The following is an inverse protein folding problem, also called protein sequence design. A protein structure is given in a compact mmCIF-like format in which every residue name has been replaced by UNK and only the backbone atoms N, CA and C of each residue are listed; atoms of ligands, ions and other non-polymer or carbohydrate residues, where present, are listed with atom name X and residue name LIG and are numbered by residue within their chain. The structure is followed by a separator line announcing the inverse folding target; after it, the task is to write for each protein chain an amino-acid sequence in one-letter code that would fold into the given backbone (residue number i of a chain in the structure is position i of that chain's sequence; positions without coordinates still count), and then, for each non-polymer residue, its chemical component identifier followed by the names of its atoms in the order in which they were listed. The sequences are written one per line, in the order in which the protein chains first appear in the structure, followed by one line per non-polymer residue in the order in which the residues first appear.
data_IF_702216501953
#
_entry.id   IF_702216501953
#
_cell.length_a   1.000
_cell.length_b   1.000
_cell.length_c   1.000
_cell.angle_alpha   90.00
_cell.angle_beta   90.00
_cell.angle_gamma   90.00
#
_symmetry.space_group_name_H-M   'P 1'
#
loop_
_entity.id
_entity.type
_entity.pdbx_description
1 polymer ?
#
# COMPACT_ATOMS: atom_id res chain seq x y z
N UNK A 1 13.78 -3.85 28.42
CA UNK A 1 13.48 -2.92 27.29
C UNK A 1 14.24 -3.78 26.44
N UNK A 2 15.62 -4.28 26.54
CA UNK A 2 16.45 -4.50 25.41
C UNK A 2 15.53 -5.80 24.19
N UNK A 3 14.98 -6.92 25.09
CA UNK A 3 14.27 -8.19 24.09
C UNK A 3 13.14 -7.56 23.29
N UNK A 4 12.35 -6.33 23.66
CA UNK A 4 11.34 -6.04 22.73
C UNK A 4 11.52 -5.37 22.06
N UNK A 5 12.76 -4.69 21.84
CA UNK A 5 13.12 -3.61 20.90
C UNK A 5 13.99 -4.99 19.82
N UNK A 6 14.48 -6.06 20.17
CA UNK A 6 15.19 -6.87 19.27
C UNK A 6 13.91 -8.19 18.54
N UNK A 7 13.34 -7.91 19.43
CA UNK A 7 11.80 -8.54 18.68
C UNK A 7 11.07 -8.06 17.39
N UNK A 8 11.05 -6.74 17.99
CA UNK A 8 10.32 -5.72 17.43
C UNK A 8 11.51 -5.46 15.62
N UNK A 9 12.59 -5.55 15.37
CA UNK A 9 13.30 -5.39 14.69
C UNK A 9 13.63 -6.59 13.71
N UNK A 10 13.63 -7.91 14.62
CA UNK A 10 13.33 -9.23 13.77
C UNK A 10 11.96 -9.01 12.69
N UNK A 11 11.15 -8.44 13.58
CA UNK A 11 9.79 -8.87 12.67
C UNK A 11 9.56 -7.51 11.72
N UNK A 12 10.30 -6.48 11.62
CA UNK A 12 10.23 -5.64 10.48
C UNK A 12 10.74 -5.83 9.35
N UNK A 13 11.98 -6.71 9.38
CA UNK A 13 12.71 -7.00 8.16
C UNK A 13 12.05 -8.27 7.54
N UNK A 14 11.47 -9.24 8.36
CA UNK A 14 10.83 -10.35 8.05
C UNK A 14 9.46 -9.96 7.59
N UNK A 15 9.02 -8.50 7.53
CA UNK A 15 7.82 -8.24 7.43
C UNK A 15 7.61 -7.20 6.10
N UNK A 16 9.30 -6.69 5.54
CA UNK A 16 9.38 -5.95 4.54
C UNK A 16 10.02 -7.18 3.44
N UNK A 17 10.70 -8.13 3.99
CA UNK A 17 11.09 -9.34 2.96
C UNK A 17 10.03 -10.29 2.35
N UNK A 18 8.42 -10.49 3.06
CA UNK A 18 7.05 -10.23 2.64
C UNK A 18 6.31 -9.25 1.71
N UNK A 19 6.70 -8.25 2.39
CA UNK A 19 6.02 -6.70 1.62
C UNK A 19 6.99 -7.27 -0.11
N UNK A 20 8.15 -7.46 -0.38
CA UNK A 20 9.03 -7.43 -1.06
C UNK A 20 9.01 -8.37 -1.87
N UNK A 21 8.64 -9.73 -1.30
CA UNK A 21 7.73 -11.15 -2.26
C UNK A 21 6.44 -10.36 -2.77
N UNK A 22 5.75 -10.19 -2.22
CA UNK A 22 4.37 -9.59 -3.07
C UNK A 22 4.76 -8.30 -4.21
N UNK A 23 5.24 -7.81 -3.53
CA UNK A 23 5.27 -6.42 -4.56
C UNK A 23 5.76 -6.84 -6.15
N UNK A 24 6.78 -7.68 -5.68
CA UNK A 24 7.63 -8.27 -7.21
C UNK A 24 6.42 -9.39 -7.92
N UNK A 25 5.31 -9.66 -7.49
CA UNK A 25 4.76 -10.64 -7.88
C UNK A 25 3.16 -9.54 -8.50
N UNK A 26 3.30 -8.55 -7.70
CA UNK A 26 1.81 -7.65 -8.31
C UNK A 26 1.81 -6.01 -8.47
N UNK A 27 2.00 -6.04 -10.19
CA UNK A 27 2.52 -5.13 -10.94
C UNK A 27 1.33 -4.12 -10.70
N UNK A 28 1.10 -3.00 -10.93
CA UNK A 28 0.18 -1.91 -10.92
C UNK A 28 -1.45 -2.69 -11.22
N UNK A 29 -2.19 -2.49 -10.74
CA UNK A 29 -3.51 -3.17 -11.59
C UNK A 29 -4.07 -1.94 -12.71
N UNK A 30 -3.53 -1.21 -12.38
CA UNK A 30 -4.16 0.34 -13.55
C UNK A 30 -2.96 0.16 -15.12
N UNK A 31 -1.74 -0.09 -15.14
CA UNK A 31 -0.77 0.45 -15.89
C UNK A 31 0.06 -0.65 -16.10
N UNK A 32 0.39 -1.59 -15.25
CA UNK A 32 1.04 -2.65 -15.35
C UNK A 32 2.30 -2.28 -14.78
N UNK A 33 2.57 -1.16 -14.34
CA UNK A 33 4.61 -1.30 -14.13
C UNK A 33 4.44 -2.14 -12.90
N UNK A 34 6.12 -2.56 -13.04
CA UNK A 34 6.08 -4.04 -12.42
C UNK A 34 7.52 -3.08 -11.18
N UNK A 35 7.72 -2.12 -10.99
CA UNK A 35 8.75 -0.94 -10.66
C UNK A 35 8.31 -0.90 -8.95
N UNK A 36 9.19 -1.83 -8.21
CA UNK A 36 8.82 -2.01 -6.53
C UNK A 36 9.29 -0.36 -6.09
N UNK A 37 9.93 0.72 -6.79
CA UNK A 37 10.02 1.66 -6.34
C UNK A 37 8.87 2.83 -5.85
N UNK A 38 8.17 2.32 -6.89
CA UNK A 38 6.62 3.50 -7.79
C UNK A 38 5.34 2.61 -7.15
N UNK A 39 5.56 1.55 -6.45
CA UNK A 39 4.45 0.73 -6.18
C UNK A 39 3.81 1.17 -5.01
N UNK A 40 2.55 1.11 -4.18
CA UNK A 40 1.86 1.31 -3.03
C UNK A 40 0.89 0.44 -3.16
N UNK A 41 0.51 0.31 -1.96
CA UNK A 41 -1.24 -0.39 -1.37
C UNK A 41 -2.10 0.73 -1.34
N UNK A 42 -2.56 0.87 -2.46
CA UNK A 42 -4.22 1.70 -2.24
C UNK A 42 -5.57 1.08 -1.55
N UNK A 43 -5.31 1.50 -0.45
CA UNK A 43 -6.85 0.75 0.27
C UNK A 43 -8.10 0.99 -1.10
N UNK A 44 -9.32 -0.64 -0.91
CA UNK A 44 -10.24 -0.51 -1.91
C UNK A 44 -11.28 0.34 -1.11
N UNK A 45 -11.97 0.85 -2.06
CA UNK A 45 -13.36 1.50 -1.17
C UNK A 45 -14.04 0.55 -0.20
N UNK A 46 -15.10 1.13 0.42
CA UNK A 46 -15.51 0.24 1.49
C UNK A 46 -14.38 -0.57 2.58
N UNK A 47 -13.55 -1.01 2.26
CA UNK A 47 -12.55 -1.38 3.07
C UNK A 47 -12.23 -0.31 4.70
N UNK A 48 -12.38 -1.48 5.50
CA UNK A 48 -12.11 -0.91 6.85
C UNK A 48 -10.51 -0.99 6.78
N UNK A 49 -9.80 0.39 6.72
CA UNK A 49 -8.32 0.15 6.92
C UNK A 49 -7.96 0.03 8.50
N UNK A 50 -7.38 -0.84 9.00
CA UNK A 50 -6.39 -1.12 10.08
C UNK A 50 -6.19 0.36 10.32
N UNK A 51 -5.08 0.29 9.82
CA UNK A 51 -3.67 1.43 9.57
C UNK A 51 -3.12 1.27 7.55
N UNK A 52 -2.30 2.02 7.46
CA UNK A 52 -1.37 2.31 6.29
C UNK A 52 -0.51 0.13 6.67
N UNK A 53 -0.21 0.23 5.44
CA UNK A 53 0.88 -1.16 5.77
C UNK A 53 1.91 -1.57 5.70
N UNK A 54 2.41 0.22 5.42
CA UNK A 54 3.79 0.47 5.44
C UNK A 54 4.24 0.77 7.06
N UNK A 55 2.73 1.89 7.92
CA UNK A 55 3.07 1.87 9.21
C UNK A 55 2.76 0.41 10.20
N UNK A 56 2.35 -0.54 9.45
CA UNK A 56 2.02 -2.13 10.15
C UNK A 56 3.19 -2.50 10.25
N UNK A 57 4.04 -2.39 9.29
CA UNK A 57 5.62 -2.96 9.11
C UNK A 57 6.58 -2.26 10.19
N UNK A 58 6.13 -0.60 10.09
CA UNK A 58 7.34 0.34 10.68
C UNK A 58 6.91 0.02 12.04
N UNK A 59 5.82 -0.37 12.77
CA UNK A 59 5.19 -0.66 14.39
C UNK A 59 5.82 -2.10 14.34
N UNK A 60 6.34 -3.08 13.32
CA UNK A 60 6.43 -4.38 13.59
C UNK A 60 4.98 -5.24 14.19
N UNK A 61 4.30 -5.01 13.53
CA UNK A 61 3.30 -6.40 13.30
C UNK A 61 3.61 -7.44 13.20
N UNK A 62 2.95 -8.69 12.93
CA UNK A 62 2.84 -9.86 12.79
C UNK A 62 2.83 -9.96 11.11
N UNK A 63 2.86 -10.94 10.19
CA UNK A 63 3.03 -11.06 8.53
C UNK A 63 1.58 -11.16 8.56
N UNK A 64 0.82 -12.20 9.56
CA UNK A 64 -0.39 -12.41 9.53
C UNK A 64 -1.13 -10.90 8.93
N UNK A 65 -0.99 -10.23 10.39
CA UNK A 65 -1.97 -8.87 10.51
C UNK A 65 -1.54 -8.07 9.14
N UNK A 66 -0.54 -8.47 8.65
CA UNK A 66 0.13 -7.40 7.79
C UNK A 66 -0.37 -7.89 6.19
N UNK A 67 -0.73 -9.07 6.32
CA UNK A 67 -1.70 -10.01 5.09
C UNK A 67 -2.92 -9.46 5.15
N UNK A 68 -3.78 -9.75 6.59
CA UNK A 68 -5.13 -9.67 6.43
C UNK A 68 -5.34 -7.56 6.21
N UNK A 69 -4.38 -6.91 6.25
CA UNK A 69 -4.40 -5.48 5.74
C UNK A 69 -3.97 -5.31 4.24
N UNK A 70 -2.94 -6.06 3.60
CA UNK A 70 -2.74 -6.15 1.90
C UNK A 70 -3.94 -6.37 1.64
N UNK A 71 -4.29 -7.63 1.83
CA UNK A 71 -5.92 -8.26 1.11
C UNK A 71 -6.66 -7.66 1.18
N UNK A 72 -6.96 -6.58 1.55
CA UNK A 72 -7.93 -4.71 1.24
C UNK A 72 -6.95 -3.98 0.43
N UNK A 73 -5.97 -4.29 -0.12
CA UNK A 73 -5.38 -3.25 -0.96
C UNK A 73 -5.32 -3.74 -2.77
N UNK A 74 -5.31 -2.76 -3.28
CA UNK A 74 -4.59 -3.26 -5.23
C UNK A 74 -3.75 -2.82 -5.09
N UNK A 75 -2.29 -3.13 -5.46
CA UNK A 75 -1.22 -2.80 -5.90
C UNK A 75 -1.14 -1.81 -6.92
N UNK A 76 -1.07 -0.44 -6.57
CA UNK A 76 -0.75 0.59 -7.46
C UNK A 76 0.33 1.04 -8.16
N UNK A 77 0.97 1.89 -8.60
CA UNK A 77 1.98 3.36 -8.52
C UNK A 77 1.48 4.38 -8.34
N UNK A 78 2.49 4.67 -7.77
CA UNK A 78 2.08 6.52 -7.08
C UNK A 78 1.16 7.05 -7.64
N UNK A 79 1.61 7.14 -9.35
CA UNK A 79 0.65 8.05 -10.26
C UNK A 79 -0.62 8.06 -10.62
N UNK A 80 -1.19 6.21 -11.01
CA UNK A 80 -2.11 5.50 -10.78
C UNK A 80 -3.17 5.66 -9.79
N UNK A 81 -2.77 5.79 -8.22
CA UNK A 81 -2.74 5.78 -7.31
C UNK A 81 -3.87 6.91 -6.78
N UNK A 82 -2.93 8.13 -7.36
CA UNK A 82 -3.37 9.31 -7.35
C UNK A 82 -4.46 9.77 -7.92
N UNK A 83 -4.56 9.41 -9.22
CA UNK A 83 -5.38 9.35 -10.38
C UNK A 83 -6.67 8.63 -9.74
N UNK A 84 -6.18 7.86 -9.07
CA UNK A 84 -8.17 7.09 -8.81
C UNK A 84 -8.55 7.58 -7.24
N UNK A 85 -7.30 8.20 -6.45
CA UNK A 85 -7.68 9.27 -5.50
C UNK A 85 -8.36 10.37 -5.64
N UNK A 86 -8.27 10.91 -6.68
CA UNK A 86 -9.13 12.12 -7.32
C UNK A 86 -10.20 11.35 -8.05
N UNK A 87 -10.44 10.32 -8.61
CA UNK A 87 -11.93 10.02 -9.13
C UNK A 87 -12.97 9.40 -7.73
N UNK A 88 -12.50 9.37 -6.72
CA UNK A 88 -13.10 8.45 -5.65
C UNK A 88 -13.43 9.97 -4.86
N UNK A 89 -12.82 11.08 -5.09
CA UNK A 89 -13.17 12.00 -4.13
C UNK A 89 -13.85 13.36 -4.62
N UNK A 90 -14.50 14.04 -4.09
CA UNK A 90 -15.83 15.30 -4.83
C UNK A 90 -14.72 15.99 -5.82
N UNK A 91 -15.36 16.73 -6.82
CA UNK A 91 -14.05 17.10 -7.70
C UNK A 91 -13.89 18.62 -7.40
N UNK A 92 -12.46 18.47 -8.17
CA UNK A 92 -11.80 19.87 -7.19
C UNK A 92 -11.16 20.06 -9.05
N UNK A 93 -10.30 21.24 -9.24
CA UNK A 93 -10.07 21.76 -10.27
C UNK A 93 -9.24 20.57 -11.33
N UNK A 94 -8.19 20.13 -10.80
CA UNK A 94 -7.55 18.87 -11.68
C UNK A 94 -8.43 17.60 -12.30
N UNK A 95 -9.54 17.39 -11.52
CA UNK A 95 -10.23 16.37 -11.96
C UNK A 95 -11.17 16.90 -12.76
N UNK A 96 -11.32 18.17 -12.62
CA UNK A 96 -12.01 19.15 -13.80
C UNK A 96 -11.12 19.17 -15.21
N UNK A 97 -10.82 19.42 -15.15
CA UNK A 97 -9.84 19.98 -16.04
C UNK A 97 -9.63 18.75 -17.21
N UNK A 98 -9.43 17.52 -16.88
CA UNK A 98 -9.50 15.84 -17.42
C UNK A 98 -10.80 14.92 -17.58
N UNK A 99 -11.77 15.88 -17.11
CA UNK A 99 -13.68 15.83 -17.82
C UNK A 99 -14.11 16.19 -18.45
N UNK A 100 -13.18 17.64 -19.58
CA UNK A 100 -13.79 17.91 -20.69
C UNK A 100 -13.05 17.87 -21.30
N UNK A 101 -12.31 17.00 -21.54
CA UNK A 101 -11.13 16.77 -23.02
C UNK A 101 -12.25 16.04 -23.78
#
# INVERSE_FOLDING_TARGET
MRVVVARTARRRIEAKEYLLAYLRSHPCVDCGIGDIRVLDFDHRPQSSKRKDVTQLVKEGFSIRIIQDEVDKCDVRCRNCHAIATLERAPQNWRSRAERHG
#
